data_IF_534991785547
#
_entry.id   IF_534991785547
#
_cell.length_a   1.000
_cell.length_b   1.000
_cell.length_c   1.000
_cell.angle_alpha   90.00
_cell.angle_beta   90.00
_cell.angle_gamma   90.00
#
_symmetry.space_group_name_H-M   'P 1'
#
loop_
_entity.id
_entity.type
_entity.pdbx_description
1 polymer ?
#
# COMPACT_ATOMS: atom_id res chain seq x y z
N UNK A 1 2.37 3.81 14.78
CA UNK A 1 1.85 2.61 14.15
C UNK A 1 0.65 3.12 13.09
N UNK A 2 0.59 2.84 11.79
CA UNK A 2 -0.16 3.21 11.42
C UNK A 2 -1.08 1.99 10.32
N UNK A 3 -1.96 2.03 10.43
CA UNK A 3 -2.94 1.10 9.77
C UNK A 3 -3.92 1.68 8.44
N UNK A 4 -3.64 1.73 7.57
CA UNK A 4 -4.48 2.19 6.14
C UNK A 4 -4.77 0.86 4.85
N UNK A 5 -5.63 0.78 4.30
CA UNK A 5 -5.90 0.57 3.07
C UNK A 5 -5.63 1.46 1.94
N UNK A 6 -5.28 0.53 0.64
CA UNK A 6 -5.25 1.35 -0.88
C UNK A 6 -6.15 0.44 -1.27
N UNK A 7 -7.19 0.85 -2.63
CA UNK A 7 -7.54 0.50 -3.35
C UNK A 7 -7.07 0.48 -5.08
N UNK A 8 -7.12 -0.54 -5.48
CA UNK A 8 -6.39 -0.23 -6.73
C UNK A 8 -6.62 -1.17 -8.04
N UNK A 9 -6.55 -0.81 -9.23
CA UNK A 9 -7.40 -1.05 -10.47
C UNK A 9 -6.60 -2.01 -11.20
N UNK A 10 -5.09 -2.49 -10.89
CA UNK A 10 -4.91 -3.15 -11.15
C UNK A 10 -3.81 -3.94 -10.17
N UNK A 11 -3.20 -5.41 -10.65
CA UNK A 11 -2.45 -6.26 -9.98
C UNK A 11 -0.86 -5.28 -10.31
N UNK A 12 -0.84 -4.48 -11.45
CA UNK A 12 0.52 -3.40 -11.35
C UNK A 12 0.92 -2.60 -10.96
N UNK A 13 -0.80 -1.79 -10.48
CA UNK A 13 -0.47 -0.47 -9.44
C UNK A 13 -0.34 -1.80 -8.11
N UNK A 14 -0.80 -2.65 -7.99
CA UNK A 14 -0.54 -3.15 -6.32
C UNK A 14 0.83 -3.48 -6.42
N UNK A 15 1.51 -4.66 -6.80
CA UNK A 15 3.31 -4.45 -6.66
C UNK A 15 3.90 -3.25 -6.57
N UNK A 16 3.53 -2.43 -7.39
CA UNK A 16 3.93 -1.21 -7.31
C UNK A 16 4.18 -0.45 -5.83
N UNK A 17 2.87 -0.32 -5.43
CA UNK A 17 2.65 0.05 -4.10
C UNK A 17 3.50 -0.87 -2.66
N UNK A 18 3.36 -2.08 -3.54
CA UNK A 18 4.40 -3.30 -2.29
C UNK A 18 5.92 -2.74 -2.05
N UNK A 19 6.01 -2.90 -3.63
CA UNK A 19 7.53 -2.25 -3.76
C UNK A 19 8.04 -0.85 -3.24
N UNK A 20 7.19 -0.01 -3.59
CA UNK A 20 7.33 1.50 -3.25
C UNK A 20 7.45 1.20 -1.42
N UNK A 21 6.91 0.64 -0.75
CA UNK A 21 6.30 0.10 0.77
C UNK A 21 8.01 -0.31 1.03
N UNK A 22 8.08 -1.57 0.26
CA UNK A 22 9.26 -2.60 1.22
C UNK A 22 10.06 -1.91 0.96
N UNK A 23 10.78 -1.93 0.01
CA UNK A 23 11.92 -1.76 -0.86
C UNK A 23 12.27 -0.49 -0.73
N UNK A 24 11.55 0.46 -1.45
CA UNK A 24 11.87 2.05 -1.47
C UNK A 24 12.00 2.27 -0.24
N UNK A 25 11.22 2.61 0.14
CA UNK A 25 10.81 3.04 1.78
C UNK A 25 11.37 2.31 2.71
N UNK A 26 11.40 0.63 3.07
CA UNK A 26 11.79 0.35 3.76
C UNK A 26 10.59 0.15 5.14
N UNK A 27 9.21 0.34 4.55
CA UNK A 27 8.26 -0.08 4.99
C UNK A 27 8.27 -1.26 6.50
N UNK A 28 8.30 -1.33 7.35
CA UNK A 28 8.30 -2.60 8.60
C UNK A 28 6.69 -2.76 8.62
N UNK A 29 6.42 -4.00 8.80
CA UNK A 29 5.20 -4.63 9.39
C UNK A 29 4.83 -5.24 8.69
N UNK A 30 3.15 -5.47 8.58
CA UNK A 30 2.46 -6.85 7.69
C UNK A 30 1.96 -5.76 6.56
N UNK A 31 2.28 -6.16 5.44
CA UNK A 31 1.63 -5.67 3.93
C UNK A 31 0.67 -7.14 3.30
N UNK A 32 -0.30 -7.03 3.21
CA UNK A 32 -1.25 -8.29 2.80
C UNK A 32 -2.09 -7.73 1.24
N UNK A 33 -2.02 -8.62 0.09
CA UNK A 33 -2.81 -7.85 -1.16
C UNK A 33 -4.08 -9.10 -1.07
N UNK A 34 -4.95 -8.30 -1.40
CA UNK A 34 -6.57 -9.03 -1.42
C UNK A 34 -6.94 -8.54 -2.67
N UNK A 35 -7.24 -9.93 -3.54
CA UNK A 35 -7.87 -9.27 -4.49
C UNK A 35 -9.34 -9.31 -4.45
N UNK A 36 -9.96 -8.52 -5.00
CA UNK A 36 -11.27 -8.17 -5.45
C UNK A 36 -11.93 -8.64 -6.72
N UNK A 37 -13.58 -8.59 -7.17
CA UNK A 37 -13.82 -8.80 -8.35
C UNK A 37 -13.20 -7.34 -9.33
N UNK A 38 -12.32 -7.04 -9.98
CA UNK A 38 -12.16 -6.43 -11.39
C UNK A 38 -10.59 -5.28 -10.55
N UNK A 39 -10.44 -5.15 -8.93
CA UNK A 39 -9.57 -4.53 -8.25
C UNK A 39 -8.40 -5.77 -7.50
N UNK A 40 -7.74 -4.37 -6.23
CA UNK A 40 -7.24 -5.19 -5.79
C UNK A 40 -6.83 -4.31 -4.44
N UNK A 41 -6.65 -4.70 -3.23
CA UNK A 41 -6.81 -4.21 -1.83
C UNK A 41 -5.02 -4.73 -1.24
N UNK A 42 -4.74 -3.43 -1.17
CA UNK A 42 -3.56 -3.40 0.29
C UNK A 42 -4.30 -2.84 1.09
N UNK A 43 -4.12 -3.92 2.14
CA UNK A 43 -4.01 -3.85 3.84
C UNK A 43 -2.57 -3.58 3.92
N UNK A 44 -2.15 -2.26 5.18
CA UNK A 44 -1.08 -2.13 5.57
C UNK A 44 -1.06 -1.63 7.22
N UNK A 45 -0.11 -2.76 7.13
CA UNK A 45 -0.04 -2.10 9.07
C UNK A 45 1.73 -1.73 8.77
N UNK A 46 1.71 -0.41 9.13
CA UNK A 46 3.40 0.34 9.04
C UNK A 46 3.77 0.14 10.90
N UNK A 47 4.65 -0.36 11.36
CA UNK A 47 5.23 -0.26 12.56
C UNK A 47 5.62 1.05 12.62
N UNK A 48 5.96 2.15 11.45
CA UNK A 48 6.65 3.63 11.87
C UNK A 48 5.22 4.21 10.78
N UNK A 49 5.29 5.42 11.14
CA UNK A 49 3.94 6.15 10.31
C UNK A 49 4.38 6.84 9.09
N UNK A 50 4.04 6.85 7.69
CA UNK A 50 4.41 7.05 6.45
C UNK A 50 3.90 8.69 6.90
N UNK A 51 4.98 9.42 5.81
CA UNK A 51 5.28 11.10 6.07
C UNK A 51 3.60 11.26 4.82
N UNK A 52 3.34 12.18 4.71
CA UNK A 52 2.26 12.75 3.82
C UNK A 52 2.52 12.21 1.80
N UNK A 53 3.78 13.25 2.17
CA UNK A 53 4.52 12.80 0.47
C UNK A 53 4.68 11.11 0.26
N UNK A 54 4.94 10.45 0.90
CA UNK A 54 4.82 8.76 0.74
C UNK A 54 3.53 8.55 0.78
N UNK A 55 2.78 9.12 1.34
CA UNK A 55 0.90 8.85 1.63
C UNK A 55 0.70 9.25 -0.21
N UNK A 56 0.67 10.05 -0.49
CA UNK A 56 -0.05 11.08 -2.33
C UNK A 56 1.06 10.30 -3.26
N UNK A 57 2.20 9.70 -3.11
CA UNK A 57 3.05 9.07 -4.32
C UNK A 57 2.39 7.39 -4.19
N UNK A 58 1.51 6.94 -3.55
CA UNK A 58 1.06 5.38 -3.15
C UNK A 58 0.11 5.64 -4.66
N UNK A 59 0.18 4.22 -5.08
CA UNK A 59 -0.62 4.06 -6.42
C UNK A 59 -2.20 3.97 -5.41
N UNK A 60 -3.48 4.41 -6.70
CA UNK A 60 -4.73 3.69 -6.07
C UNK A 60 -5.29 4.68 -4.92
N UNK A 61 -6.60 4.59 -4.36
CA UNK A 61 -6.93 5.14 -2.85
C UNK A 61 -7.12 4.81 -2.29
N UNK A 62 -6.67 5.59 -0.97
CA UNK A 62 -6.64 5.61 0.21
C UNK A 62 -7.95 5.08 0.97
N UNK A 63 -8.72 3.94 1.55
CA UNK A 63 -9.53 3.74 2.41
C UNK A 63 -9.71 3.58 3.63
#
# INVERSE_FOLDING_TARGET
MQKFSLLLESEEQARTAMDLLWNTWGVRGEIEMVPLEGQFKLHVIAEKDLTAQQLEKLPGKRT
#
